data_IF_644115183658
#
_entry.id   IF_644115183658
#
_cell.length_a   1.000
_cell.length_b   1.000
_cell.length_c   1.000
_cell.angle_alpha   90.00
_cell.angle_beta   90.00
_cell.angle_gamma   90.00
#
_symmetry.space_group_name_H-M   'P 1'
#
loop_
_entity.id
_entity.type
_entity.pdbx_description
1 polymer ?
#
# COMPACT_ATOMS: atom_id res chain seq x y z
N UNK A 1 -5.42 28.41 -8.61
CA UNK A 1 -4.90 28.44 -9.85
C UNK A 1 -4.63 27.10 -10.24
N UNK A 2 -5.74 26.42 -11.15
CA UNK A 2 -5.08 25.35 -12.09
C UNK A 2 -4.03 24.70 -12.14
N UNK A 3 -3.38 23.73 -11.53
CA UNK A 3 -2.12 22.72 -12.01
C UNK A 3 -2.27 22.72 -13.02
N UNK A 4 -1.21 23.17 -14.23
CA UNK A 4 -0.97 23.03 -15.41
C UNK A 4 -0.45 21.33 -15.52
N UNK A 5 -0.36 20.33 -16.39
CA UNK A 5 0.32 19.79 -16.98
C UNK A 5 0.84 19.26 -18.06
N UNK A 6 1.92 19.28 -18.14
CA UNK A 6 2.73 19.45 -19.33
C UNK A 6 3.73 18.09 -19.93
N UNK A 7 3.75 17.65 -21.25
CA UNK A 7 4.33 16.41 -21.41
C UNK A 7 5.79 16.93 -22.04
N UNK A 8 6.79 16.07 -21.87
CA UNK A 8 7.62 15.94 -22.82
C UNK A 8 8.08 14.53 -23.17
N UNK A 9 8.14 13.58 -24.63
CA UNK A 9 8.25 12.39 -24.69
C UNK A 9 7.32 11.64 -24.02
N UNK A 10 8.19 10.54 -22.84
CA UNK A 10 7.37 9.97 -22.10
C UNK A 10 7.01 10.16 -20.48
N UNK A 11 7.45 11.26 -20.30
CA UNK A 11 7.50 12.37 -18.98
C UNK A 11 6.42 13.34 -18.95
N UNK A 12 5.30 13.49 -17.84
CA UNK A 12 4.89 14.13 -17.82
C UNK A 12 4.99 14.81 -16.66
N UNK A 13 5.14 16.49 -16.60
CA UNK A 13 5.32 17.09 -15.18
C UNK A 13 3.97 17.76 -14.68
N UNK A 14 3.78 18.10 -13.43
CA UNK A 14 2.63 18.92 -13.22
C UNK A 14 3.40 20.35 -12.28
N UNK A 15 2.69 21.44 -13.25
CA UNK A 15 3.14 22.54 -12.32
C UNK A 15 2.79 23.07 -11.13
N UNK A 16 3.50 23.30 -10.17
CA UNK A 16 2.58 23.54 -8.77
C UNK A 16 3.02 25.06 -8.43
N UNK A 17 3.79 25.89 -8.88
CA UNK A 17 3.95 27.03 -8.61
C UNK A 17 4.80 27.87 -9.98
N UNK A 18 4.89 29.18 -9.88
CA UNK A 18 5.69 30.02 -11.01
C UNK A 18 5.91 30.92 -10.46
N UNK A 19 7.27 31.73 -10.86
CA UNK A 19 7.68 33.08 -11.24
C UNK A 19 8.08 33.24 -12.22
N UNK A 20 8.99 34.50 -12.70
CA UNK A 20 9.28 35.09 -13.73
C UNK A 20 10.20 34.37 -14.31
N UNK A 21 10.82 33.74 -13.50
CA UNK A 21 12.34 33.44 -13.85
C UNK A 21 12.07 31.17 -13.98
N UNK A 22 11.41 30.88 -13.27
CA UNK A 22 11.34 29.39 -12.69
C UNK A 22 10.37 29.02 -12.57
N UNK A 23 9.88 27.75 -12.61
CA UNK A 23 8.51 27.09 -12.78
C UNK A 23 8.77 25.89 -11.48
N UNK A 24 7.97 25.75 -10.85
CA UNK A 24 8.29 24.74 -9.71
C UNK A 24 7.37 23.64 -9.91
N UNK A 25 7.85 22.11 -10.51
CA UNK A 25 7.53 21.01 -11.28
C UNK A 25 7.78 19.75 -9.78
N UNK A 26 6.32 19.24 -10.24
CA UNK A 26 6.75 17.50 -10.25
C UNK A 26 6.78 16.64 -11.02
N UNK A 27 7.81 15.79 -11.56
CA UNK A 27 7.91 14.57 -11.97
C UNK A 27 6.73 13.65 -11.81
N UNK A 28 5.78 13.36 -12.32
CA UNK A 28 3.91 12.63 -12.59
C UNK A 28 4.29 11.08 -12.54
N UNK A 29 5.45 10.73 -13.45
CA UNK A 29 5.68 9.55 -13.75
C UNK A 29 6.34 8.41 -12.65
N UNK A 30 7.32 9.48 -12.20
CA UNK A 30 8.74 9.20 -11.46
C UNK A 30 8.19 9.57 -10.16
N UNK A 31 7.02 10.10 -9.80
CA UNK A 31 6.75 10.70 -8.44
C UNK A 31 7.99 10.91 -7.83
N UNK A 32 8.80 12.34 -8.35
CA UNK A 32 10.06 12.21 -7.38
C UNK A 32 9.66 13.77 -6.30
N UNK A 33 10.25 14.16 -5.39
CA UNK A 33 10.68 15.66 -4.96
C UNK A 33 10.41 16.35 -5.92
N UNK A 34 9.47 17.37 -5.44
CA UNK A 34 9.27 18.77 -6.67
C UNK A 34 10.28 19.20 -6.64
N UNK A 35 10.69 20.50 -7.49
CA UNK A 35 11.95 20.96 -7.92
C UNK A 35 11.62 22.17 -8.61
N UNK A 36 12.57 23.28 -8.32
CA UNK A 36 12.16 24.04 -9.42
C UNK A 36 13.30 23.81 -10.80
N UNK A 37 12.46 24.74 -12.16
CA UNK A 37 13.35 24.38 -12.89
C UNK A 37 13.24 25.65 -14.09
N UNK A 38 14.15 26.23 -14.81
CA UNK A 38 13.65 27.54 -15.52
C UNK A 38 12.66 27.39 -16.36
N UNK A 39 12.16 28.39 -16.49
CA UNK A 39 10.75 28.61 -17.66
C UNK A 39 11.40 28.01 -18.86
N UNK A 40 12.70 28.48 -19.59
CA UNK A 40 12.94 28.38 -20.45
C UNK A 40 12.80 26.97 -21.01
N UNK A 41 13.50 26.11 -20.22
CA UNK A 41 13.35 24.53 -20.10
C UNK A 41 11.62 23.75 -20.22
N UNK A 42 10.86 24.69 -19.88
CA UNK A 42 9.77 23.99 -20.48
C UNK A 42 9.05 24.39 -21.78
N UNK A 43 9.42 25.81 -22.43
CA UNK A 43 8.93 26.14 -23.46
C UNK A 43 8.34 25.20 -24.84
N UNK A 44 9.14 24.53 -24.67
CA UNK A 44 8.74 23.67 -25.93
C UNK A 44 8.35 21.97 -25.58
N UNK A 45 7.49 22.38 -24.34
CA UNK A 45 6.52 21.07 -23.75
C UNK A 45 5.12 21.24 -24.17
N UNK A 46 4.33 20.57 -24.94
CA UNK A 46 2.94 19.88 -24.98
C UNK A 46 2.66 20.26 -23.71
N UNK A 47 1.35 20.77 -23.91
CA UNK A 47 0.52 20.43 -23.15
C UNK A 47 -0.39 19.07 -23.04
N UNK A 48 -0.74 19.06 -21.44
CA UNK A 48 -1.78 17.77 -21.17
C UNK A 48 -2.51 17.80 -20.47
N UNK A 49 -3.79 17.14 -20.86
CA UNK A 49 -5.16 17.06 -20.16
C UNK A 49 -5.15 16.35 -18.68
N UNK A 50 -5.91 16.65 -17.69
CA UNK A 50 -5.96 16.20 -16.55
C UNK A 50 -6.68 14.54 -16.88
N UNK A 51 -7.41 14.57 -17.86
CA UNK A 51 -8.02 13.17 -18.96
C UNK A 51 -7.01 12.19 -19.33
N UNK A 52 -6.03 12.64 -20.29
CA UNK A 52 -4.97 12.09 -20.77
C UNK A 52 -3.99 11.41 -19.35
N UNK A 53 -3.69 12.26 -18.35
CA UNK A 53 -3.18 12.02 -17.21
C UNK A 53 -3.37 10.56 -16.70
N UNK A 54 -4.39 10.64 -16.19
CA UNK A 54 -5.59 10.00 -15.63
C UNK A 54 -5.36 8.18 -16.69
N UNK A 55 -5.81 8.74 -17.20
CA UNK A 55 -5.24 7.31 -18.51
C UNK A 55 -4.28 6.93 -18.70
N UNK A 56 -3.13 7.47 -18.82
CA UNK A 56 -1.86 7.20 -18.85
C UNK A 56 -1.24 6.78 -17.60
N UNK A 57 -1.92 7.19 -16.35
CA UNK A 57 -1.72 6.25 -15.37
C UNK A 57 -2.79 5.05 -14.64
N UNK A 58 -3.53 4.32 -15.46
CA UNK A 58 -4.58 3.61 -15.02
C UNK A 58 -5.07 3.89 -13.73
N UNK A 59 -5.21 4.97 -13.31
CA UNK A 59 -6.03 5.40 -11.66
C UNK A 59 -7.45 5.86 -12.00
N UNK A 60 -8.36 4.75 -11.54
CA UNK A 60 -9.72 5.44 -11.29
C UNK A 60 -10.12 5.90 -10.35
N UNK A 61 -9.77 7.18 -10.16
CA UNK A 61 -10.23 8.50 -8.93
C UNK A 61 -11.64 8.12 -8.35
N UNK A 62 -11.75 7.16 -6.96
CA UNK A 62 -13.47 6.81 -6.99
C UNK A 62 -14.07 8.42 -6.36
N UNK A 63 -15.06 8.53 -6.19
CA UNK A 63 -15.82 9.67 -5.84
C UNK A 63 -15.59 9.65 -4.20
N UNK A 64 -15.42 10.89 -3.43
CA UNK A 64 -15.43 10.87 -2.20
C UNK A 64 -16.78 10.83 -1.39
N UNK A 65 -17.84 11.10 -1.97
CA UNK A 65 -19.06 10.36 -1.77
C UNK A 65 -18.97 9.19 -1.55
N UNK A 66 -19.02 8.63 -2.31
CA UNK A 66 -19.39 6.57 -2.68
C UNK A 66 -18.38 6.18 -1.54
N UNK A 67 -17.55 6.75 -0.44
CA UNK A 67 -16.55 5.82 0.25
C UNK A 67 -17.15 6.04 1.66
N UNK A 68 -17.36 4.31 2.53
CA UNK A 68 -17.09 3.93 3.82
C UNK A 68 -16.47 5.22 4.30
N UNK A 69 -17.15 5.49 5.71
CA UNK A 69 -16.56 6.00 6.73
C UNK A 69 -15.56 5.93 7.59
N UNK A 70 -14.64 4.37 7.07
CA UNK A 70 -13.04 4.09 7.50
C UNK A 70 -12.24 4.40 6.59
N UNK A 71 -12.95 4.21 5.36
CA UNK A 71 -12.31 4.73 4.08
C UNK A 71 -11.57 6.60 4.45
N UNK A 72 -12.89 6.75 4.35
CA UNK A 72 -12.57 8.48 4.60
C UNK A 72 -12.11 9.12 5.56
N UNK A 73 -11.54 8.16 7.22
CA UNK A 73 -10.95 7.78 8.00
C UNK A 73 -9.43 7.76 7.82
N UNK A 74 -9.42 7.01 7.01
CA UNK A 74 -7.99 6.46 6.90
C UNK A 74 -7.26 7.45 5.49
N UNK A 75 -8.49 8.35 4.51
CA UNK A 75 -7.30 8.90 3.86
C UNK A 75 -6.89 10.39 4.49
N UNK A 76 -7.85 10.63 5.44
CA UNK A 76 -7.77 11.48 6.15
C UNK A 76 -6.79 11.61 7.62
N UNK A 77 -6.37 10.46 7.69
CA UNK A 77 -5.29 10.26 8.04
C UNK A 77 -3.95 10.62 7.87
N UNK A 78 -3.79 9.82 6.16
CA UNK A 78 -2.56 10.20 5.88
C UNK A 78 -2.55 11.43 5.55
N UNK A 79 -3.71 11.82 5.00
CA UNK A 79 -3.69 13.27 4.53
C UNK A 79 -3.15 14.37 5.49
N UNK A 80 -3.43 14.17 6.92
CA UNK A 80 -3.31 14.83 7.81
C UNK A 80 -1.81 15.35 8.27
N UNK A 81 -0.85 13.90 7.58
CA UNK A 81 0.68 13.83 7.85
C UNK A 81 1.56 14.95 6.83
N UNK A 82 0.57 15.16 6.01
CA UNK A 82 1.09 16.21 4.90
C UNK A 82 0.69 17.55 5.20
N UNK A 83 -0.57 17.71 6.00
CA UNK A 83 -1.43 19.12 5.97
C UNK A 83 -0.46 20.11 5.88
N UNK A 84 0.78 20.45 7.25
CA UNK A 84 1.43 21.11 7.43
C UNK A 84 2.58 21.62 6.51
N UNK A 85 2.94 20.57 5.43
CA UNK A 85 4.05 20.67 4.33
C UNK A 85 3.41 21.75 3.66
N UNK A 86 2.18 21.21 2.95
CA UNK A 86 1.92 21.56 1.55
C UNK A 86 1.88 23.13 1.88
N UNK A 87 1.67 23.97 1.99
CA UNK A 87 2.15 25.91 2.33
C UNK A 87 3.06 25.92 2.03
N UNK A 88 4.10 25.15 2.65
CA UNK A 88 5.91 25.33 2.59
C UNK A 88 6.30 24.54 1.50
N UNK A 89 5.53 23.48 0.26
CA UNK A 89 6.31 22.90 -0.38
C UNK A 89 7.25 23.57 -1.32
N UNK A 90 6.93 24.64 -1.63
CA UNK A 90 7.96 25.63 -2.44
C UNK A 90 9.66 25.93 -2.07
N UNK A 91 9.69 26.16 -0.67
CA UNK A 91 11.01 26.28 -0.07
C UNK A 91 11.65 24.89 0.37
N UNK A 92 12.42 24.71 0.07
CA UNK A 92 13.44 23.32 0.17
C UNK A 92 14.01 23.78 1.74
N UNK A 93 14.13 24.23 2.23
CA UNK A 93 14.72 24.03 3.54
C UNK A 93 13.49 23.93 4.51
N UNK A 94 12.46 25.00 4.87
CA UNK A 94 11.21 24.60 5.49
C UNK A 94 10.55 23.57 4.81
N UNK A 95 10.03 23.04 3.71
CA UNK A 95 9.87 21.72 3.32
C UNK A 95 10.80 20.70 4.06
N UNK A 96 11.55 20.06 3.76
CA UNK A 96 12.94 19.64 4.69
C UNK A 96 12.78 19.17 5.83
N UNK A 97 12.72 20.65 6.61
CA UNK A 97 11.98 20.37 8.39
C UNK A 97 10.87 19.94 8.77
N UNK A 98 9.47 20.54 8.05
CA UNK A 98 8.71 20.16 8.31
C UNK A 98 8.22 18.49 8.02
N UNK A 99 9.15 17.89 7.03
CA UNK A 99 9.06 16.65 6.37
C UNK A 99 9.78 15.76 8.14
N UNK A 100 10.53 15.93 8.83
CA UNK A 100 11.27 15.83 9.69
C UNK A 100 10.21 15.82 11.08
N UNK A 101 9.93 17.17 11.22
CA UNK A 101 8.61 17.13 12.13
C UNK A 101 7.36 16.29 12.22
N UNK A 102 6.88 16.60 10.83
CA UNK A 102 5.65 15.55 10.65
C UNK A 102 6.11 14.27 10.86
N UNK A 103 7.07 13.31 10.01
CA UNK A 103 8.10 12.26 10.65
C UNK A 103 7.99 12.01 12.18
N UNK A 104 8.27 12.84 12.58
CA UNK A 104 8.59 12.29 14.17
C UNK A 104 7.03 12.24 15.44
N UNK A 105 6.09 13.54 14.44
CA UNK A 105 5.13 13.52 15.59
C UNK A 105 3.53 12.14 15.30
N UNK A 106 4.24 11.75 13.93
CA UNK A 106 3.11 10.44 13.67
C UNK A 106 3.63 9.21 13.56
N UNK A 107 5.12 9.58 14.27
CA UNK A 107 5.80 7.96 14.07
C UNK A 107 6.03 7.20 13.03
N UNK A 108 6.50 7.90 11.98
CA UNK A 108 6.58 7.62 10.31
C UNK A 108 8.05 7.55 10.14
N UNK A 109 8.62 6.80 9.26
CA UNK A 109 10.12 7.18 8.68
C UNK A 109 9.98 8.55 7.58
N UNK A 110 10.59 9.45 7.70
CA UNK A 110 10.75 10.49 6.35
C UNK A 110 10.55 10.25 5.09
N UNK A 111 11.31 8.60 4.44
CA UNK A 111 10.34 8.64 3.61
C UNK A 111 9.20 8.16 3.28
N UNK A 112 8.02 7.63 4.38
CA UNK A 112 6.79 7.31 4.07
C UNK A 112 6.33 8.76 3.95
N UNK A 113 6.79 9.56 4.64
CA UNK A 113 5.86 11.32 4.80
C UNK A 113 5.90 11.88 2.98
N UNK A 114 7.32 11.99 2.46
CA UNK A 114 7.54 12.01 1.40
C UNK A 114 6.94 11.36 -0.04
N UNK A 115 6.67 10.21 0.06
CA UNK A 115 5.90 9.32 -0.65
C UNK A 115 4.55 9.70 -0.71
N UNK A 116 4.13 10.00 0.93
CA UNK A 116 2.31 11.08 0.61
C UNK A 116 2.39 12.38 -0.31
N UNK A 117 3.40 12.85 0.49
CA UNK A 117 3.85 14.48 -0.03
C UNK A 117 3.66 14.21 -1.68
N UNK A 118 4.72 13.37 -2.54
CA UNK A 118 5.00 13.06 -4.23
C UNK A 118 3.74 12.74 -4.51
N UNK A 119 2.89 11.77 -3.92
CA UNK A 119 1.50 11.23 -3.97
C UNK A 119 0.33 12.23 -4.57
N UNK A 120 -0.10 13.17 -3.37
CA UNK A 120 -0.99 14.40 -3.59
C UNK A 120 -0.42 15.00 -4.47
N UNK A 121 0.53 15.43 -4.70
CA UNK A 121 1.34 16.78 -5.90
C UNK A 121 1.07 16.42 -6.81
N UNK A 122 1.16 14.97 -7.11
CA UNK A 122 0.86 14.34 -8.24
C UNK A 122 -0.21 14.18 -8.80
N UNK A 123 -1.38 13.51 -8.06
CA UNK A 123 -3.04 13.39 -8.18
C UNK A 123 -3.74 14.61 -7.86
N UNK A 124 -3.69 15.58 -7.08
CA UNK A 124 -3.97 16.39 -6.32
C UNK A 124 -5.27 16.23 -5.97
N UNK A 125 -5.31 14.86 -5.34
CA UNK A 125 -6.45 14.22 -5.08
C UNK A 125 -6.23 13.65 -3.68
N UNK A 126 -7.25 13.69 -2.34
CA UNK A 126 -7.17 12.72 -1.55
C UNK A 126 -7.04 11.33 -1.12
N UNK A 127 -7.94 10.63 -2.68
CA UNK A 127 -8.30 9.55 -2.68
C UNK A 127 -7.21 8.84 -3.15
N UNK A 128 -6.42 9.27 -3.60
CA UNK A 128 -4.82 8.32 -3.51
C UNK A 128 -4.36 7.30 -2.50
N UNK A 129 -4.53 8.13 -1.00
CA UNK A 129 -3.97 6.99 -0.08
C UNK A 129 -5.12 5.74 0.02
N UNK A 130 -6.25 6.24 -0.57
CA UNK A 130 -7.21 4.99 -0.63
C UNK A 130 -6.04 3.63 -0.55
N UNK A 131 -6.21 2.64 0.07
CA UNK A 131 -5.33 1.18 0.10
C UNK A 131 -5.90 0.65 -1.59
N UNK A 132 -5.41 0.26 -2.75
CA UNK A 132 -5.36 0.06 -3.67
C UNK A 132 -5.59 -1.56 -2.94
N UNK A 133 -7.32 -1.64 -3.52
CA UNK A 133 -7.78 -2.94 -3.34
C UNK A 133 -7.31 -3.91 -4.46
N UNK A 134 -6.77 -5.33 -4.10
CA UNK A 134 -5.93 -6.08 -4.81
C UNK A 134 -7.07 -6.95 -5.58
N UNK A 135 -7.64 -6.42 -6.43
CA UNK A 135 -9.16 -6.86 -7.38
C UNK A 135 -8.43 -8.47 -7.79
N UNK A 136 -7.26 -8.74 -8.01
CA UNK A 136 -6.29 -9.72 -8.21
C UNK A 136 -5.84 -10.84 -7.59
N UNK A 137 -6.23 -10.53 -5.97
CA UNK A 137 -5.87 -11.63 -5.28
C UNK A 137 -7.08 -13.04 -5.89
N UNK A 138 -6.83 -14.09 -6.10
CA UNK A 138 -7.72 -14.93 -5.88
C UNK A 138 -8.24 -14.92 -4.84
N UNK A 139 -9.99 -14.93 -4.79
CA UNK A 139 -10.16 -15.19 -3.21
C UNK A 139 -10.21 -16.76 -2.87
N UNK A 140 -9.25 -16.93 -2.12
CA UNK A 140 -8.85 -18.51 -1.38
C UNK A 140 -10.40 -19.18 -1.27
N UNK A 141 -10.26 -20.58 -2.01
CA UNK A 141 -11.38 -21.73 -1.47
C UNK A 141 -11.56 -21.98 -0.19
N UNK A 142 -13.01 -22.59 -0.18
CA UNK A 142 -13.18 -22.73 1.13
C UNK A 142 -12.23 -23.62 1.99
N UNK A 143 -11.53 -24.49 1.26
CA UNK A 143 -10.54 -25.27 1.63
C UNK A 143 -9.00 -24.21 1.60
N UNK A 144 -9.07 -23.52 1.15
CA UNK A 144 -7.38 -23.12 1.32
C UNK A 144 -7.98 -21.60 2.90
N UNK A 145 -9.28 -21.28 3.17
CA UNK A 145 -9.39 -21.00 4.06
C UNK A 145 -9.68 -21.91 5.64
N UNK A 146 -9.96 -22.82 5.54
CA UNK A 146 -9.97 -23.99 6.44
C UNK A 146 -8.36 -24.34 6.70
N UNK A 147 -7.60 -24.52 5.18
CA UNK A 147 -6.01 -24.71 5.55
C UNK A 147 -5.15 -23.45 6.27
N UNK A 148 -5.07 -22.60 5.78
CA UNK A 148 -4.99 -21.07 6.24
C UNK A 148 -5.26 -21.30 7.89
N UNK A 149 -6.24 -21.27 8.48
CA UNK A 149 -7.17 -21.62 9.86
C UNK A 149 -6.36 -22.40 10.53
N UNK A 150 -6.47 -23.51 10.07
CA UNK A 150 -5.49 -24.79 10.85
C UNK A 150 -4.00 -24.36 10.87
N UNK A 151 -3.32 -23.65 9.71
CA UNK A 151 -1.92 -23.61 10.08
C UNK A 151 -1.39 -22.60 11.00
N UNK A 152 -2.88 -21.41 11.12
CA UNK A 152 -2.22 -20.57 12.54
C UNK A 152 -2.67 -21.01 13.74
N UNK A 153 -3.83 -21.77 13.75
CA UNK A 153 -4.43 -22.23 15.07
C UNK A 153 -3.36 -23.48 16.04
N UNK A 154 -2.82 -24.20 14.71
CA UNK A 154 -2.31 -25.56 15.66
C UNK A 154 -0.63 -25.53 15.02
N UNK A 155 -0.04 -25.12 13.91
CA UNK A 155 0.52 -24.79 13.44
C UNK A 155 1.87 -23.37 14.29
N UNK A 156 1.67 -22.79 13.47
CA UNK A 156 2.23 -21.21 14.15
C UNK A 156 2.13 -21.00 15.23
N UNK A 157 2.46 -21.99 16.16
CA UNK A 157 2.53 -21.88 17.95
C UNK A 157 3.19 -22.37 18.33
N UNK A 158 4.08 -21.97 19.67
CA UNK A 158 4.67 -22.50 20.90
C UNK A 158 4.63 -24.06 21.04
N UNK A 159 3.31 -24.39 20.69
CA UNK A 159 3.94 -25.84 21.01
C UNK A 159 4.32 -26.51 20.18
N UNK A 160 4.65 -26.27 18.82
CA UNK A 160 5.56 -26.78 18.15
C UNK A 160 5.00 -27.71 17.01
N UNK A 161 3.77 -28.41 17.23
CA UNK A 161 2.75 -29.48 16.43
C UNK A 161 3.33 -29.48 15.16
N UNK A 162 3.27 -30.67 14.70
CA UNK A 162 3.84 -31.67 13.46
C UNK A 162 2.88 -30.77 12.25
N UNK A 163 3.19 -30.62 10.99
CA UNK A 163 2.02 -30.37 9.83
C UNK A 163 1.29 -31.03 9.86
N UNK A 164 1.50 -32.54 10.23
CA UNK A 164 0.51 -33.48 9.74
C UNK A 164 -0.37 -33.52 10.95
N UNK A 165 0.15 -32.95 12.35
CA UNK A 165 -0.98 -32.85 13.35
C UNK A 165 -1.48 -31.66 13.54
N UNK A 166 -1.40 -30.65 13.01
CA UNK A 166 -2.15 -30.01 12.11
C UNK A 166 -3.15 -29.86 10.89
N UNK A 167 -3.36 -30.83 10.26
CA UNK A 167 -3.90 -31.04 9.54
C UNK A 167 -5.06 -32.04 10.02
N UNK A 168 -4.74 -32.85 11.02
CA UNK A 168 -5.44 -33.56 11.39
C UNK A 168 -6.40 -33.14 12.08
N UNK A 169 -5.86 -31.96 12.63
CA UNK A 169 -6.76 -31.30 13.84
C UNK A 169 -7.60 -30.27 12.88
N UNK A 170 -7.63 -30.16 11.89
CA UNK A 170 -8.39 -29.57 10.81
C UNK A 170 -9.19 -29.91 10.06
N UNK A 171 -9.14 -31.00 10.15
CA UNK A 171 -10.19 -32.62 9.59
C UNK A 171 -11.45 -32.63 10.46
N UNK A 172 -10.49 -32.72 11.87
CA UNK A 172 -11.59 -32.75 12.82
C UNK A 172 -12.28 -31.84 13.50
N UNK A 173 -12.00 -30.70 12.99
CA UNK A 173 -13.07 -29.28 13.52
C UNK A 173 -13.68 -28.79 12.64
N UNK A 174 -13.28 -29.31 11.09
CA UNK A 174 -13.92 -28.33 9.75
C UNK A 174 -14.26 -28.97 8.74
N UNK A 175 -14.19 -30.86 8.88
CA UNK A 175 -14.48 -32.04 7.75
C UNK A 175 -15.16 -33.00 8.56
N UNK A 176 -15.18 -33.05 9.97
CA UNK A 176 -16.11 -34.15 10.86
C UNK A 176 -17.49 -33.45 11.72
N UNK A 177 -18.49 -34.30 10.96
CA UNK A 177 -19.68 -34.04 11.56
C UNK A 177 -20.28 -34.25 13.14
N UNK A 178 -21.07 -34.22 13.84
CA UNK A 178 -21.01 -34.14 15.18
C UNK A 178 -20.86 -35.42 16.07
N UNK A 179 -20.80 -36.56 15.04
CA UNK A 179 -20.90 -38.23 15.13
C UNK A 179 -19.25 -38.39 15.14
N UNK A 180 -18.82 -37.31 14.49
CA UNK A 180 -17.09 -37.96 14.04
C UNK A 180 -16.85 -38.07 12.75
N UNK A 181 -17.95 -38.56 11.91
CA UNK A 181 -17.31 -39.16 10.39
C UNK A 181 -17.38 -37.70 9.98
N UNK A 182 -16.26 -37.99 8.69
CA UNK A 182 -15.34 -37.24 8.21
C UNK A 182 -16.35 -37.18 6.63
N UNK A 183 -16.58 -35.86 6.26
CA UNK A 183 -17.10 -35.67 4.89
C UNK A 183 -16.45 -36.18 3.60
N UNK A 184 -17.09 -36.46 2.51
CA UNK A 184 -16.75 -37.13 1.60
C UNK A 184 -15.67 -36.47 0.84
N UNK A 185 -16.11 -34.92 0.94
CA UNK A 185 -15.10 -34.07 0.23
C UNK A 185 -14.45 -33.20 1.47
N UNK A 186 -12.53 -33.38 0.98
CA UNK A 186 -12.01 -32.70 2.43
C UNK A 186 -10.83 -33.11 1.31
N UNK A 187 -10.14 -32.10 1.99
CA UNK A 187 -8.17 -31.27 1.35
C UNK A 187 -7.36 -32.67 1.94
N UNK A 188 -6.78 -33.20 0.80
CA UNK A 188 -5.80 -34.10 1.27
C UNK A 188 -4.49 -33.87 2.17
N UNK A 189 -3.65 -34.62 2.53
CA UNK A 189 -2.12 -33.86 3.56
C UNK A 189 -1.68 -33.42 2.51
N UNK A 190 -1.24 -34.08 1.24
CA UNK A 190 -0.57 -33.48 0.08
C UNK A 190 -0.84 -31.97 -0.32
N UNK A 191 -2.22 -31.67 -0.79
CA UNK A 191 -2.62 -30.39 -1.14
C UNK A 191 -2.64 -29.81 0.36
N UNK A 192 -2.96 -29.69 1.69
CA UNK A 192 -2.35 -28.89 2.74
C UNK A 192 -0.67 -28.74 2.96
N UNK A 193 -0.09 -29.85 2.19
CA UNK A 193 1.10 -29.79 2.48
C UNK A 193 2.00 -28.63 1.29
N UNK A 194 1.14 -28.75 0.20
CA UNK A 194 1.33 -27.79 -1.06
C UNK A 194 1.00 -26.52 -0.57
N UNK A 195 -0.08 -26.11 0.05
CA UNK A 195 -0.48 -25.11 0.36
C UNK A 195 0.34 -24.23 1.34
N UNK A 196 0.78 -24.85 2.24
CA UNK A 196 2.33 -24.27 3.50
C UNK A 196 2.95 -24.18 2.54
N UNK A 197 3.69 -24.93 1.74
CA UNK A 197 4.74 -24.68 1.25
C UNK A 197 4.71 -23.03 0.48
N UNK A 198 3.61 -22.84 -0.44
CA UNK A 198 3.51 -21.69 -1.16
C UNK A 198 2.84 -20.76 -0.35
N UNK A 199 2.45 -20.55 0.42
CA UNK A 199 2.47 -19.62 1.89
C UNK A 199 2.92 -19.70 3.21
N UNK A 200 3.87 -19.77 2.84
CA UNK A 200 5.37 -19.93 4.41
C UNK A 200 5.74 -18.94 4.09
N UNK A 201 5.93 -18.10 5.51
CA UNK A 201 6.20 -16.57 5.47
C UNK A 201 7.99 -17.40 6.87
N UNK A 202 9.02 -17.04 6.56
CA UNK A 202 10.21 -18.09 6.79
C UNK A 202 10.24 -17.36 8.69
N UNK A 203 9.82 -15.79 8.50
CA UNK A 203 10.18 -14.97 9.60
C UNK A 203 9.02 -15.03 10.91
N UNK A 204 7.51 -15.35 10.18
CA UNK A 204 6.43 -15.58 10.98
C UNK A 204 6.80 -16.78 11.59
N UNK A 205 7.65 -17.94 10.93
CA UNK A 205 7.61 -19.42 11.32
C UNK A 205 8.31 -19.75 12.44
N UNK A 206 9.43 -18.60 12.69
CA UNK A 206 10.68 -18.60 13.64
C UNK A 206 9.89 -18.05 14.85
N UNK A 207 9.18 -16.83 14.78
CA UNK A 207 8.66 -16.23 15.86
C UNK A 207 7.43 -16.65 16.32
N UNK A 208 6.77 -17.27 16.12
CA UNK A 208 5.51 -18.13 16.45
C UNK A 208 5.99 -19.24 16.94
N UNK A 209 6.81 -19.81 16.60
CA UNK A 209 6.93 -21.27 17.38
C UNK A 209 8.15 -20.93 18.14
N UNK A 210 9.33 -19.99 18.30
CA UNK A 210 10.06 -20.08 18.96
C UNK A 210 10.40 -18.56 20.03
N UNK A 211 9.55 -17.78 19.41
CA UNK A 211 9.37 -16.45 19.93
C UNK A 211 10.49 -15.30 19.50
N UNK A 212 9.89 -14.03 19.69
CA UNK A 212 10.98 -12.73 19.44
C UNK A 212 12.08 -13.11 19.78
N UNK A 213 12.17 -12.76 21.06
CA UNK A 213 13.52 -12.66 21.83
C UNK A 213 14.70 -13.53 21.26
N UNK A 214 14.25 -15.15 20.57
CA UNK A 214 14.88 -15.92 20.14
C UNK A 214 14.87 -15.61 18.48
N UNK A 215 14.60 -15.01 17.93
CA UNK A 215 14.50 -14.32 16.42
C UNK A 215 15.53 -13.47 16.40
N UNK A 216 15.70 -12.44 17.67
CA UNK A 216 16.87 -11.42 17.67
C UNK A 216 18.20 -11.69 17.74
N UNK A 217 18.32 -12.85 18.11
CA UNK A 217 19.90 -13.55 18.54
C UNK A 217 20.24 -14.26 17.37
#
# INVERSE_FOLDING_TARGET
MQCKLIKKDNNIYRILDSNDDYVFVIDCVKSTMPKWIKAEEIENYDRCTEEEFRSLADMTVPDIKTLSLNEKKHINEKFNVIGEILPCVSDYKTRTQKIKESALAHNLNKQTVRKYLCLYLVYQTRTVFLPKKNENRPELSQDEKNMRWALNKFFYTQNKNSLKTAYIFMLKNRYCDENGELAEDYPTFYQFRYFYRKTKNMQNYYISRNGLKNYQR
#
